data_IF_732063866481
#
_entry.id   IF_732063866481
#
_cell.length_a   1.000
_cell.length_b   1.000
_cell.length_c   1.000
_cell.angle_alpha   90.00
_cell.angle_beta   90.00
_cell.angle_gamma   90.00
#
_symmetry.space_group_name_H-M   'P 1'
#
loop_
_entity.id
_entity.type
_entity.pdbx_description
1 polymer ?
#
# COMPACT_ATOMS: atom_id res chain seq x y z
N UNK A 1 -35.68 -21.63 -23.04
CA UNK A 1 -35.03 -21.24 -21.73
C UNK A 1 -33.70 -21.74 -21.17
N UNK A 2 -32.20 -21.46 -21.86
CA UNK A 2 -30.96 -22.59 -21.36
C UNK A 2 -30.84 -21.86 -19.89
N UNK A 3 -31.00 -23.34 -19.65
CA UNK A 3 -30.89 -23.42 -17.57
C UNK A 3 -29.53 -22.08 -17.61
N UNK A 4 -29.44 -21.46 -16.34
CA UNK A 4 -28.07 -21.08 -16.31
C UNK A 4 -27.09 -21.57 -15.47
N UNK A 5 -25.76 -21.03 -16.55
CA UNK A 5 -24.63 -22.08 -15.64
C UNK A 5 -24.34 -21.38 -14.21
N UNK A 6 -25.21 -21.00 -13.84
CA UNK A 6 -25.05 -20.43 -12.12
C UNK A 6 -24.89 -18.73 -12.03
N UNK A 7 -25.05 -18.48 -10.88
CA UNK A 7 -24.13 -16.95 -10.89
C UNK A 7 -23.05 -16.61 -10.07
N UNK A 8 -22.80 -15.55 -10.86
CA UNK A 8 -21.63 -15.07 -10.80
C UNK A 8 -21.41 -13.36 -10.49
N UNK A 9 -20.54 -13.10 -8.85
CA UNK A 9 -20.36 -11.72 -8.73
C UNK A 9 -19.10 -11.40 -9.22
N UNK A 10 -19.27 -10.72 -10.22
CA UNK A 10 -17.83 -9.75 -11.19
C UNK A 10 -17.67 -8.56 -10.13
N UNK A 11 -16.10 -8.55 -10.00
CA UNK A 11 -15.41 -7.50 -9.26
C UNK A 11 -15.23 -6.31 -10.72
N UNK A 12 -16.21 -5.23 -10.80
CA UNK A 12 -16.30 -4.59 -12.41
C UNK A 12 -16.00 -2.87 -11.79
N UNK A 13 -15.25 -2.55 -12.56
CA UNK A 13 -14.83 -1.15 -12.06
C UNK A 13 -15.07 -0.14 -13.48
N UNK A 14 -16.39 -0.93 -14.71
CA UNK A 14 -16.58 -0.03 -15.38
C UNK A 14 -15.38 0.35 -16.75
N UNK A 15 -14.38 -0.21 -16.65
CA UNK A 15 -13.30 -0.18 -17.48
C UNK A 15 -13.86 -1.16 -18.68
N UNK A 16 -12.63 -1.30 -19.76
CA UNK A 16 -12.76 -1.86 -21.37
C UNK A 16 -13.09 -3.42 -20.97
N UNK A 17 -12.23 -3.50 -20.15
CA UNK A 17 -11.96 -5.28 -19.28
C UNK A 17 -12.81 -5.79 -18.65
N UNK A 18 -13.80 -5.54 -17.90
CA UNK A 18 -14.43 -5.60 -17.00
C UNK A 18 -16.07 -5.55 -17.33
N UNK A 19 -15.90 -4.54 -18.21
CA UNK A 19 -17.26 -4.40 -19.26
C UNK A 19 -17.46 -5.47 -20.08
N UNK A 20 -16.20 -5.62 -20.82
CA UNK A 20 -15.98 -6.84 -21.72
C UNK A 20 -16.50 -8.49 -21.16
N UNK A 21 -15.62 -8.62 -20.08
CA UNK A 21 -15.50 -9.70 -19.07
C UNK A 21 -17.49 -10.14 -18.63
N UNK A 22 -18.14 -8.47 -18.61
CA UNK A 22 -19.10 -8.68 -18.17
C UNK A 22 -20.54 -9.04 -18.99
N UNK A 23 -20.35 -8.75 -20.35
CA UNK A 23 -21.07 -9.06 -21.18
C UNK A 23 -20.39 -10.62 -21.74
N UNK A 24 -19.49 -11.00 -21.73
CA UNK A 24 -19.01 -12.32 -22.02
C UNK A 24 -19.11 -13.22 -20.89
N UNK A 25 -19.39 -13.14 -19.92
CA UNK A 25 -20.10 -14.21 -18.80
C UNK A 25 -21.48 -14.51 -19.00
N UNK A 26 -22.25 -12.98 -19.65
CA UNK A 26 -23.52 -13.14 -20.22
C UNK A 26 -23.76 -14.16 -21.13
N UNK A 27 -23.06 -13.77 -21.98
CA UNK A 27 -22.98 -15.05 -23.43
C UNK A 27 -22.48 -16.41 -22.66
N UNK A 28 -21.83 -16.76 -22.36
CA UNK A 28 -21.67 -18.05 -21.60
C UNK A 28 -22.36 -18.59 -20.64
N UNK A 29 -23.91 -18.03 -20.61
CA UNK A 29 -25.42 -18.18 -19.96
C UNK A 29 -25.21 -17.56 -18.30
N UNK A 30 -23.76 -16.97 -17.82
CA UNK A 30 -24.24 -16.65 -16.48
C UNK A 30 -24.95 -15.47 -16.28
N UNK A 31 -25.50 -15.70 -14.66
CA UNK A 31 -26.62 -14.17 -14.71
C UNK A 31 -25.41 -13.60 -13.52
N UNK A 32 -24.99 -12.65 -14.31
CA UNK A 32 -23.99 -11.67 -13.62
C UNK A 32 -24.30 -10.32 -12.67
N UNK A 33 -24.09 -10.41 -11.83
CA UNK A 33 -24.08 -9.41 -11.01
C UNK A 33 -23.00 -8.43 -10.17
N UNK A 34 -22.89 -7.61 -11.02
CA UNK A 34 -21.51 -6.25 -10.83
C UNK A 34 -21.48 -5.72 -9.57
N UNK A 35 -20.21 -5.71 -9.06
CA UNK A 35 -19.53 -5.11 -7.92
C UNK A 35 -18.33 -4.05 -8.02
N UNK A 36 -18.87 -3.15 -7.33
CA UNK A 36 -18.15 -1.94 -7.19
C UNK A 36 -17.65 -1.52 -5.72
N UNK A 37 -16.65 -1.97 -5.17
CA UNK A 37 -15.88 -1.67 -3.97
C UNK A 37 -15.64 -0.18 -4.05
N UNK A 38 -16.28 0.40 -3.40
CA UNK A 38 -16.02 2.33 -3.17
C UNK A 38 -14.90 1.97 -1.91
N UNK A 39 -13.41 2.30 -2.55
CA UNK A 39 -12.14 2.53 -1.87
C UNK A 39 -11.36 3.67 -1.61
N UNK A 40 -12.68 4.65 -1.99
CA UNK A 40 -11.70 6.06 -2.04
C UNK A 40 -11.31 6.52 -3.67
N UNK A 41 -11.57 5.55 -4.42
CA UNK A 41 -11.16 6.34 -6.10
C UNK A 41 -11.74 7.05 -6.49
N UNK A 42 -11.74 8.11 -7.33
CA UNK A 42 -12.46 9.37 -7.72
C UNK A 42 -13.50 8.86 -9.14
N UNK A 43 -14.29 8.37 -9.19
CA UNK A 43 -15.20 8.26 -10.33
C UNK A 43 -16.97 8.26 -10.38
N UNK A 44 -17.28 8.57 -10.61
CA UNK A 44 -18.51 8.58 -10.93
C UNK A 44 -19.09 7.24 -11.46
N UNK A 45 -19.91 7.16 -10.06
CA UNK A 45 -20.00 5.10 -9.59
C UNK A 45 -21.78 5.07 -10.36
N UNK A 46 -22.50 6.56 -10.54
CA UNK A 46 -23.48 6.03 -10.62
C UNK A 46 -23.66 6.29 -12.76
N UNK A 47 -22.70 7.04 -13.20
CA UNK A 47 -22.32 6.58 -14.61
C UNK A 47 -21.75 4.73 -14.70
N UNK A 48 -21.21 4.05 -14.09
CA UNK A 48 -20.58 3.07 -13.91
C UNK A 48 -21.71 1.92 -13.36
N UNK A 49 -23.02 2.27 -12.67
CA UNK A 49 -24.27 1.57 -12.44
C UNK A 49 -24.56 1.57 -13.41
N UNK A 50 -24.82 2.47 -14.10
CA UNK A 50 -25.91 2.79 -15.69
C UNK A 50 -24.84 1.72 -16.66
N UNK A 51 -23.76 1.89 -16.76
CA UNK A 51 -23.15 1.01 -17.89
C UNK A 51 -23.20 -0.32 -17.50
N UNK A 52 -23.38 -0.77 -16.59
CA UNK A 52 -22.96 -2.28 -16.18
C UNK A 52 -24.39 -2.62 -16.36
N UNK A 53 -25.48 -2.07 -16.28
CA UNK A 53 -27.21 -2.10 -16.34
C UNK A 53 -27.19 -2.69 -17.62
N UNK A 54 -26.56 -1.52 -18.57
CA UNK A 54 -27.04 -1.05 -20.14
C UNK A 54 -26.19 -2.75 -21.08
N UNK A 55 -24.90 -2.77 -19.88
CA UNK A 55 -24.41 -4.27 -20.23
C UNK A 55 -25.31 -5.65 -19.88
N UNK A 56 -26.13 -5.53 -19.80
CA UNK A 56 -26.79 -6.73 -18.88
C UNK A 56 -26.65 -7.15 -17.19
N UNK A 57 -25.62 -6.32 -16.94
CA UNK A 57 -25.97 -6.93 -15.31
C UNK A 57 -27.30 -6.78 -14.69
N UNK A 58 -27.44 -8.50 -13.88
CA UNK A 58 -29.01 -8.53 -13.08
C UNK A 58 -28.61 -7.39 -11.91
N UNK A 59 -28.31 -7.08 -11.44
CA UNK A 59 -27.79 -6.19 -10.34
C UNK A 59 -26.34 -5.73 -9.90
N UNK A 60 -26.42 -4.54 -10.11
CA UNK A 60 -25.32 -3.41 -9.84
C UNK A 60 -25.31 -3.37 -8.23
N UNK A 61 -24.16 -3.55 -7.65
CA UNK A 61 -23.74 -3.60 -6.26
C UNK A 61 -22.40 -2.39 -5.70
N UNK A 62 -22.80 -1.48 -5.04
CA UNK A 62 -21.86 -0.51 -4.81
C UNK A 62 -21.64 -0.79 -2.73
N UNK A 63 -20.88 -1.20 -2.34
CA UNK A 63 -20.49 -0.34 -1.05
C UNK A 63 -19.05 0.37 -0.64
N UNK A 64 -19.54 0.93 0.35
CA UNK A 64 -18.01 1.99 0.80
C UNK A 64 -18.06 1.02 1.50
N UNK A 65 -16.25 0.90 1.11
CA UNK A 65 -15.71 0.49 2.36
C UNK A 65 -14.53 1.59 2.68
N UNK A 66 -14.47 2.78 2.58
CA UNK A 66 -13.27 3.22 2.52
C UNK A 66 -13.14 3.33 4.22
N UNK A 67 -14.06 3.29 5.09
CA UNK A 67 -13.88 3.27 6.90
C UNK A 67 -13.26 1.75 6.97
N UNK A 68 -13.23 1.09 6.55
CA UNK A 68 -13.26 -0.75 7.03
C UNK A 68 -11.62 -0.52 6.44
N UNK A 69 -11.30 0.23 5.05
CA UNK A 69 -9.97 0.22 4.66
C UNK A 69 -8.98 1.19 5.67
N UNK A 70 -9.60 2.49 5.87
CA UNK A 70 -8.66 2.80 6.32
C UNK A 70 -8.27 2.45 7.94
N UNK A 71 -9.14 1.95 8.29
CA UNK A 71 -9.04 1.45 9.96
C UNK A 71 -8.70 0.34 10.25
N UNK A 72 -8.35 -1.05 9.27
CA UNK A 72 -8.12 -2.00 9.36
C UNK A 72 -7.14 -2.41 8.67
N UNK A 73 -6.83 -1.41 7.46
CA UNK A 73 -5.53 -2.11 6.38
C UNK A 73 -4.87 -1.10 6.70
N UNK A 74 -5.08 0.38 6.72
CA UNK A 74 -4.38 1.08 6.30
C UNK A 74 -3.16 2.08 7.78
N UNK A 75 -4.01 1.70 8.89
CA UNK A 75 -3.58 2.04 10.13
C UNK A 75 -2.87 1.51 10.24
N UNK A 76 -3.01 0.17 10.48
CA UNK A 76 -1.98 -1.46 10.52
C UNK A 76 -0.61 -1.06 9.79
N UNK A 77 -0.86 -1.14 8.35
CA UNK A 77 -0.02 -1.13 7.75
C UNK A 77 1.16 0.24 8.15
N UNK A 78 0.73 1.67 8.57
CA UNK A 78 1.35 2.59 9.12
C UNK A 78 2.25 2.14 11.07
N UNK A 79 1.46 1.17 11.25
CA UNK A 79 1.92 0.88 12.64
C UNK A 79 2.67 -0.07 12.57
N UNK A 80 2.82 -1.08 11.72
CA UNK A 80 4.02 -1.87 10.99
C UNK A 80 5.25 -1.20 10.12
N UNK A 81 5.37 -0.17 9.64
CA UNK A 81 5.86 0.47 9.14
C UNK A 81 5.95 -0.15 7.78
N UNK A 82 4.93 -0.62 7.00
CA UNK A 82 4.60 -1.68 5.86
C UNK A 82 5.56 -0.63 4.71
N UNK A 83 6.68 -1.33 4.17
CA UNK A 83 7.16 -1.24 2.69
C UNK A 83 7.50 -2.24 2.50
N UNK A 84 7.47 -2.65 1.07
CA UNK A 84 7.75 -3.05 -0.01
C UNK A 84 9.36 -2.99 -0.44
N UNK A 85 10.48 -3.67 -0.78
CA UNK A 85 11.78 -3.07 -1.24
C UNK A 85 12.15 -2.22 -1.07
N UNK A 86 11.88 -1.74 0.28
CA UNK A 86 12.49 -0.18 0.78
C UNK A 86 11.94 1.01 0.27
N UNK A 87 10.91 1.00 -0.92
CA UNK A 87 10.10 2.03 -1.41
C UNK A 87 8.38 1.88 -1.54
N UNK A 88 8.06 0.67 -1.40
CA UNK A 88 6.78 0.78 -2.10
C UNK A 88 5.80 0.65 -0.64
N UNK A 89 5.04 1.79 -0.84
CA UNK A 89 3.55 1.72 0.55
C UNK A 89 2.33 0.75 0.27
N UNK A 90 2.75 -0.40 -0.86
CA UNK A 90 1.69 -1.01 -0.86
C UNK A 90 0.51 -1.03 -0.62
N UNK A 91 -0.27 0.23 -1.48
CA UNK A 91 -1.44 1.09 -1.92
C UNK A 91 -2.62 -0.15 -2.52
N UNK A 92 -2.13 -0.60 -3.60
CA UNK A 92 -2.96 -1.56 -3.96
C UNK A 92 -2.92 -2.61 -3.38
N UNK A 93 -1.73 -3.61 -3.01
CA UNK A 93 -2.32 -4.59 -2.20
C UNK A 93 -3.10 -4.49 -0.79
N UNK A 94 -2.54 -3.33 -0.45
CA UNK A 94 -3.61 -2.63 0.86
C UNK A 94 -5.21 -3.33 0.54
N UNK A 95 -5.23 -2.55 -0.64
CA UNK A 95 -6.87 -2.49 -1.16
C UNK A 95 -7.53 -4.04 -1.19
N UNK A 96 -7.09 -4.84 -1.98
CA UNK A 96 -7.23 -6.00 -2.45
C UNK A 96 -8.31 -6.49 -1.44
N UNK A 97 -7.24 -7.03 0.13
CA UNK A 97 -7.80 -7.71 1.06
C UNK A 97 -9.59 -7.50 1.46
N UNK A 98 -9.72 -6.18 1.95
CA UNK A 98 -11.18 -5.56 1.76
C UNK A 98 -11.65 -5.68 0.41
N UNK A 99 -11.78 -5.45 -0.32
CA UNK A 99 -12.86 -5.59 -2.11
C UNK A 99 -12.95 -6.82 -1.48
N UNK A 100 -11.71 -7.80 -1.73
CA UNK A 100 -12.17 -9.40 -1.29
C UNK A 100 -13.38 -9.81 -0.37
N UNK A 101 -13.10 -9.31 0.81
CA UNK A 101 -13.87 -9.70 1.67
C UNK A 101 -15.25 -9.20 1.45
N UNK A 102 -15.23 -7.99 0.91
CA UNK A 102 -16.85 -7.17 0.68
C UNK A 102 -17.21 -8.76 -0.59
N UNK A 103 -16.79 -8.62 -1.77
CA UNK A 103 -17.04 -9.64 -2.55
C UNK A 103 -17.61 -11.10 -1.78
N UNK A 104 -17.05 -11.91 -1.01
CA UNK A 104 -17.18 -12.87 -0.61
C UNK A 104 -18.30 -12.57 0.26
N UNK A 105 -18.30 -11.24 0.99
CA UNK A 105 -19.60 -11.51 2.10
C UNK A 105 -20.42 -11.04 1.29
N UNK A 106 -20.74 -10.10 -0.24
CA UNK A 106 -21.95 -10.30 -0.91
C UNK A 106 -22.41 -11.40 -1.96
N UNK A 107 -21.48 -11.84 -2.43
CA UNK A 107 -21.55 -13.17 -2.63
C UNK A 107 -22.20 -14.12 -2.39
N UNK A 108 -21.68 -14.61 -1.02
CA UNK A 108 -22.56 -15.13 0.35
C UNK A 108 -24.24 -14.77 0.45
N UNK A 109 -24.05 -13.68 0.59
CA UNK A 109 -25.71 -12.67 0.64
C UNK A 109 -26.17 -12.92 -0.49
N UNK A 110 -25.82 -12.81 -1.81
CA UNK A 110 -26.60 -13.53 -3.37
C UNK A 110 -26.67 -14.48 -3.63
N UNK A 111 -26.11 -15.62 -3.01
CA UNK A 111 -25.92 -17.05 -3.70
C UNK A 111 -25.32 -16.88 -4.81
N UNK A 112 -24.22 -16.27 -4.83
CA UNK A 112 -23.63 -16.52 -5.93
C UNK A 112 -22.51 -17.82 -5.79
N UNK A 113 -22.65 -18.90 -7.18
CA UNK A 113 -21.61 -19.73 -6.73
C UNK A 113 -20.65 -19.51 -7.35
N UNK A 114 -20.10 -18.20 -7.90
CA UNK A 114 -18.98 -18.06 -8.52
C UNK A 114 -18.78 -16.32 -7.98
N UNK A 115 -17.13 -16.22 -7.89
CA UNK A 115 -16.81 -14.81 -8.04
C UNK A 115 -16.03 -14.50 -9.45
N UNK A 116 -15.70 -13.35 -10.33
CA UNK A 116 -15.15 -13.01 -11.38
C UNK A 116 -13.77 -12.18 -11.01
N UNK A 117 -13.00 -12.01 -11.21
CA UNK A 117 -12.28 -10.83 -11.54
C UNK A 117 -11.87 -10.07 -13.00
N UNK A 118 -11.28 -9.05 -13.02
CA UNK A 118 -10.54 -8.77 -14.60
C UNK A 118 -8.87 -8.71 -14.34
N UNK A 119 -8.36 -9.10 -13.62
CA UNK A 119 -7.17 -8.92 -13.42
C UNK A 119 -6.66 -9.97 -14.07
N UNK A 120 -5.30 -9.19 -14.98
CA UNK A 120 -4.42 -9.93 -16.46
C UNK A 120 -3.73 -10.97 -15.46
N UNK A 121 -3.35 -12.02 -16.41
CA UNK A 121 -2.63 -13.27 -16.04
C UNK A 121 -1.25 -12.63 -15.73
N UNK A 122 -0.80 -12.17 -15.90
CA UNK A 122 1.07 -11.09 -15.75
C UNK A 122 1.03 -9.84 -14.48
N UNK A 123 -0.15 -9.43 -13.49
CA UNK A 123 -0.54 -9.11 -12.59
C UNK A 123 -0.21 -9.74 -11.26
N UNK A 124 0.18 -9.13 -10.12
CA UNK A 124 -0.20 -9.98 -8.99
C UNK A 124 -1.56 -9.91 -8.04
N UNK A 125 -2.39 -8.29 -8.52
CA UNK A 125 -3.72 -8.77 -8.31
C UNK A 125 -4.74 -10.04 -8.47
N UNK A 126 -4.36 -11.14 -9.37
CA UNK A 126 -5.13 -12.06 -9.60
C UNK A 126 -4.84 -12.77 -8.50
N UNK A 127 -3.45 -12.95 -8.04
CA UNK A 127 -3.06 -13.72 -7.20
C UNK A 127 -3.22 -13.05 -5.39
N UNK A 128 -3.37 -11.82 -5.13
CA UNK A 128 -4.22 -11.39 -4.14
C UNK A 128 -5.70 -11.42 -4.29
N UNK A 129 -6.47 -11.49 -5.02
CA UNK A 129 -7.89 -11.64 -5.04
C UNK A 129 -8.08 -13.17 -4.91
N UNK A 130 -7.65 -14.08 -5.60
CA UNK A 130 -7.88 -15.44 -5.20
C UNK A 130 -7.35 -16.20 -4.01
N UNK A 131 -6.52 -15.68 -3.43
CA UNK A 131 -5.81 -16.20 -2.37
C UNK A 131 -6.73 -15.68 -1.52
N UNK A 132 -6.97 -14.74 -1.23
CA UNK A 132 -8.25 -14.32 -0.84
C UNK A 132 -9.48 -14.46 -0.17
N UNK A 133 -10.21 -14.65 -1.75
CA UNK A 133 -11.81 -15.65 -1.96
C UNK A 133 -11.23 -16.63 -1.60
N UNK A 134 -10.35 -18.35 -1.63
CA UNK A 134 -9.87 -19.50 -1.22
C UNK A 134 -10.06 -19.26 0.35
N UNK A 135 -9.32 -18.00 0.81
CA UNK A 135 -9.00 -17.94 2.70
C UNK A 135 -10.03 -17.50 3.31
N UNK A 136 -10.91 -16.82 2.93
CA UNK A 136 -12.39 -16.21 3.31
C UNK A 136 -13.68 -17.16 2.85
N UNK A 137 -13.80 -17.90 1.92
CA UNK A 137 -14.26 -19.21 1.08
C UNK A 137 -14.00 -20.41 0.05
N UNK A 138 -13.57 -21.18 1.22
CA UNK A 138 -12.75 -22.17 0.47
C UNK A 138 -13.63 -22.89 -0.89
N UNK A 139 -15.06 -23.03 -0.76
CA UNK A 139 -15.62 -23.71 -1.93
C UNK A 139 -16.19 -22.91 -2.65
N UNK A 140 -15.44 -21.66 -2.84
CA UNK A 140 -16.06 -20.25 -4.01
C UNK A 140 -15.41 -21.08 -5.15
N UNK A 141 -16.04 -20.88 -6.45
CA UNK A 141 -15.50 -21.04 -7.64
C UNK A 141 -15.27 -19.66 -8.07
N UNK A 142 -14.01 -19.54 -8.69
CA UNK A 142 -13.26 -18.56 -9.66
C UNK A 142 -13.33 -18.53 -10.83
N UNK A 143 -14.09 -17.57 -11.65
CA UNK A 143 -13.56 -17.52 -13.14
C UNK A 143 -12.91 -16.09 -13.60
N UNK A 144 -11.48 -16.63 -13.66
CA UNK A 144 -10.84 -15.49 -14.38
C UNK A 144 -10.42 -15.73 -15.82
N UNK A 145 -11.20 -14.87 -16.09
CA UNK A 145 -11.57 -14.58 -17.61
C UNK A 145 -9.95 -14.61 -18.21
N UNK A 146 -8.73 -14.08 -18.31
CA UNK A 146 -7.26 -13.72 -18.63
C UNK A 146 -6.82 -15.01 -18.43
N UNK A 147 -7.20 -15.86 -17.85
CA UNK A 147 -6.43 -17.47 -17.77
C UNK A 147 -7.41 -18.69 -18.21
N UNK A 148 -7.75 -18.20 -19.17
CA UNK A 148 -8.96 -19.25 -19.91
C UNK A 148 -8.23 -18.98 -21.57
N UNK A 149 -7.98 -20.19 -22.21
CA UNK A 149 -8.03 -20.02 -23.19
C UNK A 149 -8.69 -19.43 -24.08
N UNK A 150 -10.37 -20.07 -24.14
CA UNK A 150 -10.99 -19.38 -24.96
C UNK A 150 -11.68 -18.05 -24.45
N UNK A 151 -11.03 -17.32 -23.57
CA UNK A 151 -10.80 -15.91 -23.52
C UNK A 151 -9.32 -14.81 -24.34
N UNK A 152 -8.80 -15.36 -23.67
CA UNK A 152 -7.21 -14.67 -24.07
C UNK A 152 -7.09 -15.15 -25.74
N UNK A 153 -7.80 -16.01 -26.25
CA UNK A 153 -7.22 -16.48 -27.60
C UNK A 153 -8.02 -15.39 -28.44
N UNK A 154 -9.14 -15.40 -27.81
CA UNK A 154 -10.25 -14.43 -28.65
C UNK A 154 -10.17 -13.31 -28.54
N UNK A 155 -9.49 -12.34 -27.13
CA UNK A 155 -9.17 -11.33 -26.97
C UNK A 155 -7.60 -10.86 -26.82
N UNK A 156 -6.72 -11.45 -27.75
CA UNK A 156 -5.78 -11.23 -27.49
C UNK A 156 -4.81 -9.99 -28.05
N UNK A 157 -5.99 -9.30 -27.83
CA UNK A 157 -5.09 -7.26 -27.38
C UNK A 157 -6.53 -6.44 -27.12
N UNK A 158 -6.32 -5.24 -26.93
CA UNK A 158 -6.94 -3.97 -26.93
C UNK A 158 -8.24 -3.78 -27.97
N UNK A 159 -7.83 -4.50 -29.37
CA UNK A 159 -8.43 -3.91 -30.75
C UNK A 159 -9.66 -4.99 -30.29
N UNK A 160 -9.32 -6.36 -30.16
CA UNK A 160 -10.48 -7.14 -29.84
C UNK A 160 -11.46 -7.21 -28.71
N UNK A 161 -10.87 -6.28 -27.95
CA UNK A 161 -12.24 -5.93 -27.05
C UNK A 161 -12.78 -4.55 -27.36
N UNK A 162 -12.10 -3.83 -28.21
CA UNK A 162 -13.06 -2.50 -28.69
C UNK A 162 -14.32 -3.28 -29.40
N UNK A 163 -13.29 -4.26 -30.52
CA UNK A 163 -14.48 -4.62 -31.59
C UNK A 163 -15.92 -5.71 -31.04
N UNK A 164 -15.56 -6.27 -29.55
CA UNK A 164 -16.43 -6.81 -28.92
C UNK A 164 -16.91 -6.13 -28.33
N UNK A 165 -16.88 -4.78 -27.92
CA UNK A 165 -17.43 -4.20 -27.19
C UNK A 165 -18.49 -3.21 -27.45
N UNK A 166 -17.67 -2.66 -28.79
CA UNK A 166 -18.59 -2.11 -29.99
C UNK A 166 -19.95 -3.28 -30.76
N UNK A 167 -19.90 -4.10 -30.69
CA UNK A 167 -20.49 -5.40 -31.14
C UNK A 167 -21.92 -5.38 -30.37
N UNK A 168 -21.54 -5.44 -29.14
CA UNK A 168 -22.17 -5.27 -28.03
C UNK A 168 -22.84 -4.01 -27.85
N UNK A 169 -22.65 -3.13 -28.13
CA UNK A 169 -23.00 -1.73 -27.95
C UNK A 169 -22.68 -0.96 -26.26
N UNK A 170 -20.88 -1.65 -25.84
CA UNK A 170 -20.92 -1.55 -24.90
C UNK A 170 -20.30 0.21 -25.14
N UNK A 171 -21.02 0.84 -23.83
CA UNK A 171 -20.12 2.37 -24.40
C UNK A 171 -18.59 1.98 -24.16
N UNK A 172 -17.95 2.65 -24.73
CA UNK A 172 -16.33 2.90 -24.65
C UNK A 172 -15.95 4.24 -24.34
N UNK A 173 -15.69 4.95 -23.41
CA UNK A 173 -15.06 6.27 -22.69
C UNK A 173 -13.55 6.22 -22.94
N UNK A 174 -12.68 5.09 -23.01
CA UNK A 174 -11.26 5.22 -23.42
C UNK A 174 -10.93 5.85 -24.68
N UNK A 175 -10.49 7.21 -24.50
CA UNK A 175 -9.54 7.64 -25.57
C UNK A 175 -7.95 7.07 -25.84
N UNK A 176 -7.17 7.39 -27.04
CA UNK A 176 -5.90 7.23 -27.30
C UNK A 176 -5.21 7.54 -26.29
N UNK A 177 -5.55 8.29 -25.93
CA UNK A 177 -4.76 9.83 -25.31
C UNK A 177 -4.08 9.11 -24.14
N UNK A 178 -4.22 8.44 -23.23
CA UNK A 178 -2.89 7.87 -21.70
C UNK A 178 -2.86 6.56 -22.03
N UNK A 179 -1.40 6.21 -22.48
CA UNK A 179 -0.84 5.35 -23.09
C UNK A 179 -0.51 4.58 -21.66
N UNK A 180 -1.16 4.04 -20.31
CA UNK A 180 -0.73 3.67 -19.10
C UNK A 180 -1.85 3.04 -18.51
N UNK A 181 -1.43 2.28 -17.35
CA UNK A 181 -2.65 1.42 -16.83
C UNK A 181 -2.49 2.21 -15.82
N UNK A 182 -4.01 2.43 -14.81
CA UNK A 182 -4.39 3.65 -13.58
C UNK A 182 -5.15 2.25 -12.37
N UNK A 183 -4.50 2.06 -11.37
CA UNK A 183 -5.31 1.58 -10.24
C UNK A 183 -5.19 2.86 -9.15
N UNK A 184 -6.45 3.65 -8.82
CA UNK A 184 -6.92 4.03 -7.99
C UNK A 184 -7.36 3.40 -6.62
N UNK A 185 -7.18 4.37 -5.43
CA UNK A 185 -8.11 4.28 -4.17
C UNK A 185 -7.69 5.38 -3.31
N UNK A 186 -7.95 5.44 -2.22
CA UNK A 186 -8.30 6.09 -1.05
C UNK A 186 -6.64 6.32 -0.97
N UNK A 187 -5.84 5.61 -0.72
CA UNK A 187 -4.55 5.27 -0.32
C UNK A 187 -3.76 5.75 -1.21
N UNK A 188 -3.14 5.24 -2.32
CA UNK A 188 -2.51 6.06 -3.74
C UNK A 188 -3.46 5.75 -4.78
N UNK A 189 -2.42 6.43 -6.25
CA UNK A 189 -2.60 5.82 -7.62
C UNK A 189 -1.58 5.02 -7.76
N UNK A 190 -1.74 4.33 -8.79
CA UNK A 190 -0.26 3.65 -9.47
C UNK A 190 -0.42 3.49 -11.11
N UNK A 191 0.50 3.55 -11.48
CA UNK A 191 0.80 3.84 -13.51
C UNK A 191 1.52 2.77 -13.54
N UNK A 192 1.10 2.25 -14.61
CA UNK A 192 2.17 1.39 -14.98
C UNK A 192 2.05 0.35 -16.48
N UNK A 193 2.46 0.01 -17.79
CA UNK A 193 2.56 -0.47 -18.82
C UNK A 193 2.73 0.74 -19.73
N UNK A 194 2.40 0.15 -20.73
CA UNK A 194 2.54 1.23 -22.13
C UNK A 194 3.64 1.86 -21.98
N UNK A 195 3.84 3.26 -21.73
CA UNK A 195 5.13 3.94 -22.48
C UNK A 195 6.52 3.78 -21.16
N UNK A 196 5.88 3.14 -19.58
CA UNK A 196 6.51 3.39 -18.63
C UNK A 196 7.57 1.57 -18.55
N UNK A 197 6.73 1.05 -19.22
CA UNK A 197 7.37 -0.04 -19.75
C UNK A 197 8.95 -0.20 -19.92
N UNK A 198 9.29 0.77 -20.59
CA UNK A 198 10.84 1.18 -20.88
C UNK A 198 11.17 2.25 -19.23
N UNK A 199 12.16 1.82 -18.78
CA UNK A 199 12.51 1.97 -17.56
C UNK A 199 13.49 3.51 -17.62
N UNK A 200 13.83 3.82 -18.47
CA UNK A 200 14.74 4.92 -19.21
C UNK A 200 13.70 5.92 -20.03
N UNK A 201 12.36 5.96 -19.53
CA UNK A 201 11.44 6.71 -19.79
C UNK A 201 10.98 7.55 -18.73
N UNK A 202 11.22 8.56 -18.96
CA UNK A 202 10.54 9.87 -17.51
C UNK A 202 9.30 9.95 -17.93
N UNK A 203 8.32 9.58 -16.41
CA UNK A 203 7.39 10.16 -16.23
C UNK A 203 6.75 10.92 -16.95
N UNK A 204 5.66 11.23 -17.68
CA UNK A 204 5.50 12.63 -18.42
C UNK A 204 4.66 13.41 -17.06
N UNK A 205 4.98 14.95 -17.48
CA UNK A 205 3.93 15.55 -16.13
C UNK A 205 2.40 15.44 -15.68
N UNK A 206 1.67 15.05 -17.16
CA UNK A 206 -0.03 14.97 -17.23
C UNK A 206 0.36 13.15 -16.67
N UNK A 207 0.99 12.61 -16.75
CA UNK A 207 0.64 11.65 -16.16
C UNK A 207 -0.19 11.37 -14.62
N UNK A 208 0.37 12.34 -13.52
CA UNK A 208 0.81 12.74 -12.55
C UNK A 208 -0.98 12.61 -11.97
N UNK A 209 -1.85 12.15 -11.78
CA UNK A 209 -3.56 12.73 -11.60
C UNK A 209 -3.45 13.29 -9.81
N UNK A 210 -2.82 12.77 -8.98
CA UNK A 210 -3.32 13.52 -7.30
C UNK A 210 -2.11 14.44 -6.78
N UNK A 211 -1.35 14.44 -7.25
CA UNK A 211 0.10 15.51 -6.86
C UNK A 211 0.35 16.53 -7.42
N UNK A 212 0.38 17.80 -7.05
CA UNK A 212 1.20 18.95 -7.77
C UNK A 212 2.47 18.02 -7.83
N UNK A 213 3.22 18.50 -9.09
CA UNK A 213 4.37 18.67 -9.21
C UNK A 213 5.01 19.21 -8.42
N UNK A 214 6.26 18.73 -7.34
CA UNK A 214 6.95 19.59 -6.56
C UNK A 214 7.33 21.18 -6.42
N UNK A 215 8.16 21.30 -7.70
CA UNK A 215 8.26 22.24 -8.75
C UNK A 215 6.96 23.57 -8.37
N UNK A 216 6.12 23.23 -9.14
CA UNK A 216 4.58 23.79 -8.89
C UNK A 216 4.25 23.96 -7.80
N UNK A 217 4.96 23.35 -6.89
CA UNK A 217 3.84 23.41 -5.18
C UNK A 217 4.07 24.90 -4.67
N UNK A 218 3.58 24.75 -3.27
CA UNK A 218 3.34 26.34 -2.96
C UNK A 218 5.05 26.77 -2.87
N UNK A 219 4.88 27.37 -2.50
CA UNK A 219 6.20 28.30 -1.86
C UNK A 219 6.02 28.44 -0.42
N UNK A 220 5.29 28.22 0.18
CA UNK A 220 5.62 28.34 1.58
C UNK A 220 4.78 26.84 2.38
N UNK A 221 5.70 26.42 3.28
CA UNK A 221 5.37 25.37 3.85
C UNK A 221 4.04 25.57 4.44
N UNK A 222 3.52 24.60 4.75
CA UNK A 222 2.33 24.02 5.13
C UNK A 222 2.60 23.64 6.86
N UNK A 223 2.23 24.06 7.67
CA UNK A 223 2.72 23.36 8.92
C UNK A 223 1.34 22.32 9.38
N UNK A 224 1.59 21.04 10.20
CA UNK A 224 0.92 20.67 10.65
C UNK A 224 1.52 19.82 12.01
N UNK A 225 0.06 19.97 12.89
CA UNK A 225 0.64 18.44 14.27
C UNK A 225 -0.26 17.04 13.57
N UNK A 226 0.36 15.85 14.37
CA UNK A 226 -0.38 14.68 14.09
C UNK A 226 -0.27 14.38 15.48
N UNK A 227 -1.15 13.78 16.52
CA UNK A 227 -1.83 13.39 17.47
C UNK A 227 -1.77 11.66 16.75
N UNK A 228 -1.06 10.82 17.89
CA UNK A 228 -1.03 9.29 18.00
C UNK A 228 -1.49 9.12 19.12
N UNK A 229 -2.51 7.51 19.36
CA UNK A 229 -2.43 6.72 20.21
C UNK A 229 -2.23 5.40 19.81
N UNK A 230 -2.12 4.89 20.47
CA UNK A 230 -1.30 3.51 20.37
C UNK A 230 -0.89 2.85 18.97
N UNK A 231 -0.21 4.27 18.31
CA UNK A 231 -0.17 4.06 16.82
C UNK A 231 -1.12 4.53 15.73
N UNK A 232 -1.75 5.20 16.27
CA UNK A 232 -3.18 5.31 15.11
C UNK A 232 -2.95 7.40 15.39
N UNK A 233 -2.99 7.35 14.42
CA UNK A 233 -3.44 9.23 13.89
C UNK A 233 -4.88 9.37 14.45
N UNK A 234 -4.99 9.76 15.12
CA UNK A 234 -6.55 10.29 15.90
C UNK A 234 -6.78 11.49 15.58
N UNK A 235 -5.89 12.70 15.65
CA UNK A 235 -5.91 13.80 14.94
C UNK A 235 -5.14 14.58 14.29
N UNK A 236 -5.59 15.14 13.24
CA UNK A 236 -4.69 16.45 12.37
C UNK A 236 -5.04 17.72 12.46
N UNK A 237 -4.36 18.56 12.88
CA UNK A 237 -4.71 20.04 13.12
C UNK A 237 -3.37 20.64 12.36
N UNK A 238 -4.36 21.66 11.35
CA UNK A 238 -3.62 22.64 10.74
C UNK A 238 -2.83 24.05 11.04
N UNK A 239 -1.38 24.23 11.96
CA UNK A 239 -0.88 24.92 12.54
C UNK A 239 -1.58 26.30 12.44
N UNK A 240 -1.66 26.92 11.31
CA UNK A 240 -2.43 28.12 11.47
C UNK A 240 -3.47 28.49 11.23
N UNK A 241 -4.67 27.72 11.16
CA UNK A 241 -5.87 27.84 11.07
C UNK A 241 -6.48 27.39 12.30
N UNK A 242 -5.96 26.65 12.64
CA UNK A 242 -6.46 25.57 14.02
C UNK A 242 -7.53 24.87 13.61
N UNK A 243 -7.93 24.12 12.49
CA UNK A 243 -8.87 23.51 12.05
C UNK A 243 -8.15 22.34 12.22
N UNK A 244 -9.19 21.35 12.47
CA UNK A 244 -8.34 20.23 13.09
C UNK A 244 -9.98 18.86 13.19
N UNK A 245 -9.30 17.60 12.36
CA UNK A 245 -10.33 16.27 12.47
C UNK A 245 -9.96 15.40 13.00
N UNK A 246 -10.56 14.75 13.77
CA UNK A 246 -10.63 13.40 14.48
C UNK A 246 -11.45 12.51 14.13
N UNK A 247 -11.72 12.28 13.15
CA UNK A 247 -12.79 10.88 12.15
C UNK A 247 -11.64 10.72 11.27
N UNK A 248 -11.57 9.06 11.58
CA UNK A 248 -10.38 8.30 10.86
C UNK A 248 -9.93 8.64 9.63
N UNK A 249 -11.38 8.44 8.55
CA UNK A 249 -11.26 8.93 7.15
C UNK A 249 -11.18 10.02 6.78
N UNK A 250 -11.80 11.41 7.51
CA UNK A 250 -11.27 12.73 7.00
C UNK A 250 -9.69 12.98 7.91
N UNK A 251 -9.16 12.16 8.70
CA UNK A 251 -7.86 12.59 9.27
C UNK A 251 -7.18 11.98 7.62
N UNK A 252 -7.08 10.65 7.23
CA UNK A 252 -6.51 10.42 5.96
C UNK A 252 -6.83 11.15 4.94
N UNK A 253 -8.23 11.54 4.90
CA UNK A 253 -8.24 12.46 3.23
C UNK A 253 -7.98 13.52 3.71
N UNK A 254 -7.83 14.32 4.69
CA UNK A 254 -7.05 15.84 4.95
C UNK A 254 -5.45 15.70 4.48
N UNK A 255 -4.86 14.76 5.03
CA UNK A 255 -3.33 14.29 5.03
C UNK A 255 -2.93 14.22 3.46
N UNK A 256 -4.36 13.42 2.73
CA UNK A 256 -4.09 13.34 1.02
C UNK A 256 -4.02 14.83 0.01
N UNK A 257 -5.02 15.45 1.25
CA UNK A 257 -5.37 16.95 0.35
C UNK A 257 -4.45 17.52 0.62
N UNK A 258 -3.51 18.18 1.71
CA UNK A 258 -2.21 18.74 1.96
C UNK A 258 -0.76 17.70 1.22
N UNK A 259 -0.76 17.00 1.29
CA UNK A 259 0.40 15.90 0.81
C UNK A 259 0.41 16.55 -1.06
N UNK A 260 -1.13 16.43 -1.68
CA UNK A 260 -1.31 16.47 -2.97
C UNK A 260 -0.93 17.82 -3.71
N UNK A 261 -1.39 18.76 -2.36
CA UNK A 261 -1.10 20.53 -2.91
C UNK A 261 0.43 20.44 -2.39
N UNK A 262 1.35 20.11 -1.95
CA UNK A 262 2.43 20.18 -1.86
C UNK A 262 3.35 19.22 -2.40
N UNK A 263 3.06 18.45 -3.54
CA UNK A 263 3.64 17.52 -4.10
C UNK A 263 4.33 16.35 -3.58
N UNK A 264 3.83 15.84 -2.47
CA UNK A 264 4.42 14.91 -1.48
C UNK A 264 3.72 13.35 -2.41
N UNK A 265 4.85 12.21 -2.16
CA UNK A 265 4.40 11.34 -1.94
C UNK A 265 4.62 10.19 -3.86
N UNK A 266 5.42 10.61 -4.38
CA UNK A 266 5.64 9.91 -5.61
C UNK A 266 6.93 9.27 -5.64
N UNK A 267 6.36 8.47 -6.27
CA UNK A 267 7.66 7.21 -6.00
C UNK A 267 7.94 6.69 -8.01
N UNK A 268 9.57 6.55 -8.38
CA UNK A 268 9.10 5.20 -9.45
C UNK A 268 10.33 4.26 -9.09
N UNK A 269 10.02 3.43 -9.77
CA UNK A 269 10.91 2.31 -9.24
C UNK A 269 10.50 0.81 -10.00
N UNK A 270 11.37 0.06 -10.20
CA UNK A 270 11.43 -1.29 -10.53
C UNK A 270 11.18 -2.74 -9.38
N UNK A 271 10.42 -3.04 -9.42
CA UNK A 271 10.27 -4.19 -8.14
C UNK A 271 10.02 -5.09 -8.92
N UNK A 272 10.03 -6.46 -7.62
CA UNK A 272 10.29 -7.49 -8.02
C UNK A 272 8.72 -7.90 -8.06
N UNK A 273 7.71 -8.88 -9.18
CA UNK A 273 6.47 -9.26 -9.08
C UNK A 273 6.69 -10.66 -8.22
N UNK A 274 5.44 -11.05 -7.33
CA UNK A 274 5.61 -12.51 -6.86
C UNK A 274 5.72 -13.86 -7.90
N UNK A 275 4.92 -13.34 -9.11
CA UNK A 275 5.09 -14.28 -10.51
C UNK A 275 6.56 -14.38 -10.78
N UNK A 276 7.44 -13.94 -10.31
CA UNK A 276 8.79 -13.97 -10.72
C UNK A 276 9.20 -12.90 -11.80
N UNK A 277 8.75 -11.95 -12.25
CA UNK A 277 8.89 -10.83 -13.23
C UNK A 277 9.43 -9.43 -12.73
N UNK A 278 9.99 -8.58 -12.95
CA UNK A 278 10.25 -6.92 -12.64
C UNK A 278 9.41 -6.28 -13.55
N UNK A 279 8.81 -5.30 -12.86
CA UNK A 279 7.98 -4.35 -13.50
C UNK A 279 8.41 -2.69 -12.83
N UNK A 280 8.47 -2.00 -13.49
CA UNK A 280 8.48 -0.36 -13.14
C UNK A 280 6.92 -0.18 -12.99
N UNK A 281 6.86 0.40 -12.13
CA UNK A 281 5.49 1.33 -11.21
C UNK A 281 5.88 2.74 -10.76
N UNK A 282 5.33 2.93 -11.47
CA UNK A 282 4.96 4.88 -10.78
C UNK A 282 4.07 4.92 -9.82
N UNK A 283 4.04 5.88 -8.95
CA UNK A 283 2.94 5.64 -7.67
C UNK A 283 3.21 7.31 -6.81
N UNK A 284 1.45 7.35 -6.73
CA UNK A 284 1.68 8.85 -5.67
C UNK A 284 0.53 8.33 -4.34
N UNK A 285 1.27 8.30 -3.02
CA UNK A 285 0.88 8.00 -2.23
C UNK A 285 1.16 9.02 -1.07
N UNK A 286 -0.06 10.31 -1.45
CA UNK A 286 0.08 11.34 -0.72
C UNK A 286 0.21 11.40 0.86
N UNK A 287 -1.14 10.79 1.54
CA UNK A 287 -1.09 11.05 2.95
C UNK A 287 -0.97 9.92 3.91
N UNK A 288 -0.37 8.75 2.48
CA UNK A 288 0.30 7.62 3.41
C UNK A 288 1.98 7.98 3.80
N UNK A 289 2.49 8.57 2.75
CA UNK A 289 4.44 8.95 2.67
C UNK A 289 4.07 10.21 4.65
N UNK A 290 3.40 10.75 4.65
CA UNK A 290 3.07 12.10 5.43
C UNK A 290 2.81 10.67 7.12
N UNK A 291 2.20 10.21 7.08
CA UNK A 291 1.86 9.11 8.34
C UNK A 291 3.14 8.49 8.51
N UNK A 292 3.52 7.83 7.75
CA UNK A 292 4.57 6.99 7.48
C UNK A 292 5.64 7.82 8.19
N UNK A 293 6.27 8.95 7.71
CA UNK A 293 7.34 9.85 8.30
C UNK A 293 6.63 10.27 9.44
N UNK A 294 5.96 10.28 10.10
CA UNK A 294 5.42 11.23 11.56
C UNK A 294 5.23 10.22 12.62
N UNK A 295 5.07 8.73 12.35
CA UNK A 295 4.24 7.57 12.90
C UNK A 295 5.78 6.54 13.01
N UNK A 296 6.88 7.00 12.31
CA UNK A 296 8.67 6.35 12.66
C UNK A 296 8.88 7.80 13.28
N UNK A 297 8.76 8.88 13.31
CA UNK A 297 9.58 10.01 14.05
C UNK A 297 8.84 9.46 15.52
N UNK A 298 7.37 9.73 16.23
CA UNK A 298 7.35 9.72 17.27
C UNK A 298 7.68 8.01 17.81
N UNK A 299 7.87 6.88 17.05
CA UNK A 299 8.68 5.66 17.66
C UNK A 299 9.93 5.72 18.00
N UNK A 300 10.93 6.58 17.36
CA UNK A 300 11.59 7.03 17.77
C UNK A 300 12.10 7.98 19.13
N UNK A 301 11.00 8.38 19.86
CA UNK A 301 11.04 8.76 21.56
C UNK A 301 9.80 7.86 22.30
N UNK A 302 9.24 7.04 21.30
CA UNK A 302 8.26 6.48 22.44
C UNK A 302 8.61 5.01 22.25
N UNK A 303 9.25 4.07 21.70
CA UNK A 303 9.34 2.38 21.66
C UNK A 303 10.93 2.55 21.93
N UNK A 304 10.93 1.11 22.66
CA UNK A 304 12.21 0.75 23.25
C UNK A 304 12.69 0.02 21.93
N UNK A 305 14.11 0.17 21.91
CA UNK A 305 15.45 0.01 20.98
C UNK A 305 15.09 -1.25 20.72
N UNK A 306 14.93 -2.48 21.29
CA UNK A 306 14.73 -4.02 21.27
C UNK A 306 13.54 -4.05 20.55
N UNK A 307 12.59 -3.91 21.53
CA UNK A 307 10.97 -3.54 20.45
C UNK A 307 10.97 -3.48 19.59
N UNK A 308 11.60 -2.01 18.76
CA UNK A 308 11.56 -1.46 17.45
C UNK A 308 12.59 -2.44 16.65
N UNK A 309 13.41 -3.22 16.91
CA UNK A 309 14.42 -3.41 16.28
C UNK A 309 13.69 -4.80 15.79
N UNK A 310 13.06 -5.66 16.68
CA UNK A 310 12.04 -6.44 16.75
C UNK A 310 10.91 -6.98 15.80
N UNK A 311 10.56 -5.44 15.95
CA UNK A 311 9.30 -5.00 15.26
C UNK A 311 10.01 -4.78 13.35
N UNK A 312 11.04 -4.22 13.19
CA UNK A 312 11.07 -3.65 11.93
C UNK A 312 12.20 -5.02 11.40
N UNK A 313 12.68 -5.80 12.07
CA UNK A 313 13.17 -7.39 11.26
C UNK A 313 12.44 -8.30 11.01
N UNK A 314 11.21 -8.31 11.71
CA UNK A 314 9.72 -9.42 11.93
C UNK A 314 9.02 -9.15 11.04
N UNK A 315 8.29 -8.10 12.05
CA UNK A 315 6.58 -7.71 11.94
C UNK A 315 6.81 -6.58 10.44
N UNK A 316 7.48 -5.53 10.17
CA UNK A 316 7.59 -4.54 9.39
C UNK A 316 7.96 -5.91 7.68
N UNK A 317 9.28 -6.35 7.50
CA UNK A 317 9.38 -6.77 6.84
C UNK A 317 8.30 -8.22 6.10
N UNK A 318 8.01 -8.89 7.11
CA UNK A 318 6.92 -10.08 6.96
C UNK A 318 5.40 -9.93 6.25
N UNK A 319 5.07 -8.42 7.11
CA UNK A 319 3.34 -8.20 7.18
C UNK A 319 3.83 -7.20 5.33
N UNK A 320 4.74 -6.63 5.07
CA UNK A 320 4.67 -6.03 3.87
C UNK A 320 4.90 -7.27 2.68
N UNK A 321 5.66 -8.23 2.87
CA UNK A 321 5.43 -9.25 2.05
C UNK A 321 4.45 -10.21 1.92
N UNK A 322 3.43 -10.24 3.13
CA UNK A 322 1.87 -11.48 3.14
C UNK A 322 1.37 -10.11 2.22
N UNK A 323 1.11 -8.73 2.37
CA UNK A 323 0.18 -7.86 1.76
C UNK A 323 0.56 -8.08 0.43
N UNK A 324 1.83 -7.42 -0.12
CA UNK A 324 2.51 -7.98 -1.48
C UNK A 324 1.71 -9.11 -2.26
N UNK A 325 2.22 -10.19 -1.55
CA UNK A 325 1.81 -11.65 -2.13
C UNK A 325 0.44 -11.98 -2.49
N UNK A 326 -0.07 -11.31 -1.32
CA UNK A 326 -1.90 -11.58 -1.37
C UNK A 326 -1.99 -12.57 -0.17
N UNK A 327 -1.47 -13.00 0.61
CA UNK A 327 -1.50 -13.49 2.05
C UNK A 327 -1.94 -13.40 3.37
N UNK A 328 -2.67 -12.25 3.13
CA UNK A 328 -3.47 -11.12 3.55
C UNK A 328 -4.63 -12.13 4.69
N UNK A 329 -5.42 -13.23 4.16
CA UNK A 329 -6.05 -14.00 5.11
C UNK A 329 -5.69 -15.27 5.40
N UNK A 330 -4.06 -15.64 5.34
CA UNK A 330 -3.02 -16.68 5.98
C UNK A 330 -3.19 -16.70 7.53
N UNK A 331 -2.60 -17.98 8.49
CA UNK A 331 -2.62 -17.77 9.47
C UNK A 331 -1.00 -17.28 9.94
N UNK A 332 -0.45 -16.80 9.16
CA UNK A 332 1.05 -16.36 9.34
C UNK A 332 0.78 -14.95 9.43
N UNK A 333 -0.11 -14.60 8.36
CA UNK A 333 -0.62 -12.99 8.22
C UNK A 333 -1.30 -12.56 9.72
N UNK A 334 -1.92 -13.76 10.08
CA UNK A 334 -2.87 -13.46 11.63
C UNK A 334 -1.76 -13.20 12.83
N UNK A 335 -0.92 -14.23 12.61
CA UNK A 335 0.37 -14.46 13.71
C UNK A 335 0.80 -13.03 13.27
N UNK A 336 1.41 -12.61 12.57
CA UNK A 336 2.27 -10.90 12.29
C UNK A 336 1.61 -10.32 12.51
N UNK A 337 0.01 -9.74 11.69
CA UNK A 337 -0.91 -9.06 12.32
C UNK A 337 -0.59 -8.65 14.10
N UNK A 338 -1.25 -10.12 14.77
CA UNK A 338 -1.35 -9.73 16.20
C UNK A 338 0.18 -9.84 17.07
N UNK A 339 0.90 -9.42 15.99
CA UNK A 339 2.71 -8.59 16.94
C UNK A 339 2.40 -7.20 16.90
N UNK A 340 1.19 -6.53 16.17
CA UNK A 340 1.45 -5.03 15.75
C UNK A 340 0.71 -4.27 17.05
N UNK A 341 -0.31 -5.08 17.66
CA UNK A 341 -0.56 -4.15 18.56
C UNK A 341 0.25 -3.93 20.38
N UNK A 342 1.15 -5.00 20.43
CA UNK A 342 1.80 -5.28 21.84
C UNK A 342 2.92 -4.12 21.04
N UNK A 343 3.37 -3.57 20.01
CA UNK A 343 4.47 -2.55 19.79
C UNK A 343 3.95 -1.74 19.52
N UNK A 344 2.80 -0.98 20.00
CA UNK A 344 2.37 -0.08 19.39
C UNK A 344 1.63 0.63 20.99
N UNK A 345 1.56 0.17 21.74
CA UNK A 345 1.10 0.36 23.56
C UNK A 345 1.37 1.31 23.67
N UNK A 346 2.83 2.08 23.46
CA UNK A 346 3.71 3.06 24.22
C UNK A 346 3.35 3.97 23.06
N UNK A 347 3.06 4.34 21.85
CA UNK A 347 2.99 4.93 20.51
C UNK A 347 2.01 6.10 20.59
N UNK A 348 2.27 6.67 21.65
CA UNK A 348 1.13 7.78 22.00
C UNK A 348 2.08 9.18 21.95
N UNK A 349 1.32 10.08 21.65
CA UNK A 349 1.80 11.78 21.89
C UNK A 349 1.85 12.25 20.36
N UNK A 350 2.42 13.23 19.80
CA UNK A 350 2.49 14.05 18.78
C UNK A 350 3.65 14.60 18.21
N UNK A 351 3.43 14.64 16.72
CA UNK A 351 5.00 15.29 15.80
C UNK A 351 4.20 16.45 14.84
N UNK A 352 5.14 17.08 15.06
CA UNK A 352 5.06 18.75 14.65
C UNK A 352 5.58 18.43 13.20
N UNK A 353 5.48 19.02 11.95
CA UNK A 353 5.85 18.32 10.22
C UNK A 353 5.49 19.91 9.88
N UNK A 354 6.36 19.95 8.58
CA UNK A 354 6.07 20.70 8.17
C UNK A 354 6.15 20.31 6.23
N UNK A 355 5.43 20.78 5.61
CA UNK A 355 5.04 20.20 3.95
C UNK A 355 5.52 21.04 3.05
N UNK A 356 6.72 20.56 2.35
CA UNK A 356 7.29 21.51 1.39
C UNK A 356 7.52 20.70 0.26
N UNK A 357 7.35 21.35 -1.12
CA UNK A 357 7.38 21.20 -2.43
C UNK A 357 8.52 19.53 -2.34
N UNK A 358 7.48 18.77 -1.90
CA UNK A 358 7.74 16.93 -2.30
C UNK A 358 8.45 16.48 -1.38
N UNK A 359 8.41 17.55 0.07
CA UNK A 359 9.31 16.85 1.35
C UNK A 359 8.51 16.71 2.52
N UNK A 360 8.55 15.85 3.39
CA UNK A 360 7.71 15.68 5.10
C UNK A 360 9.03 16.45 5.69
N UNK A 361 9.02 17.20 6.55
CA UNK A 361 9.96 17.59 7.53
C UNK A 361 9.59 17.75 8.97
N UNK A 362 10.24 16.64 9.39
CA UNK A 362 9.36 16.79 11.13
C UNK A 362 10.48 18.04 12.02
N UNK A 363 9.52 18.88 12.33
CA UNK A 363 9.84 19.52 13.30
C UNK A 363 9.98 19.41 14.85
N UNK A 364 9.43 18.39 15.01
CA UNK A 364 9.55 18.07 16.89
C UNK A 364 8.65 17.42 17.02
N UNK A 365 8.55 16.63 18.46
CA UNK A 365 8.23 15.51 19.01
C UNK A 365 7.60 15.70 20.08
N UNK A 366 6.70 15.27 20.78
CA UNK A 366 6.05 15.04 22.35
C UNK A 366 5.52 14.00 22.79
N UNK A 367 6.25 13.82 24.24
CA UNK A 367 5.56 12.39 24.30
C UNK A 367 5.41 12.15 25.92
N UNK A 368 4.18 11.41 26.82
CA UNK A 368 4.49 11.23 27.85
C UNK A 368 4.85 9.84 28.75
N UNK A 369 5.75 9.10 27.34
CA UNK A 369 5.62 7.58 27.81
C UNK A 369 7.29 7.40 28.41
N UNK A 370 7.84 8.83 28.49
CA UNK A 370 9.05 8.40 29.49
C UNK A 370 10.40 7.90 28.90
N UNK A 371 10.82 7.37 27.78
CA UNK A 371 11.41 6.66 27.46
C UNK A 371 12.65 7.39 27.05
N UNK A 372 12.62 8.92 26.90
CA UNK A 372 13.13 9.92 26.61
C UNK A 372 13.83 11.02 27.55
N UNK A 373 14.59 11.54 28.30
CA UNK A 373 15.07 12.11 29.65
C UNK A 373 15.60 12.86 29.01
N UNK A 374 15.57 14.16 28.57
CA UNK A 374 16.14 15.45 28.30
C UNK A 374 17.75 15.74 29.39
N UNK A 375 17.90 15.33 30.11
CA UNK A 375 18.84 15.66 31.03
C UNK A 375 19.38 14.20 31.54
N UNK A 376 18.98 13.10 30.93
CA UNK A 376 19.64 11.58 31.09
C UNK A 376 20.89 12.08 29.83
N UNK A 377 20.27 12.80 28.65
CA UNK A 377 20.77 12.45 27.58
C UNK A 377 22.40 14.01 27.28
N UNK A 378 22.22 14.64 28.77
CA UNK A 378 22.66 15.49 28.40
C UNK A 378 24.20 15.59 28.41
N UNK A 379 24.96 16.48 27.56
CA UNK A 379 26.38 16.74 27.73
C UNK A 379 26.79 17.72 28.41
N UNK A 380 25.92 18.59 28.94
CA UNK A 380 26.25 19.86 29.70
C UNK A 380 26.32 18.97 31.37
N UNK A 381 24.84 18.19 31.86
CA UNK A 381 24.69 17.59 33.39
C UNK A 381 24.77 16.08 33.15
N UNK A 382 25.64 15.45 33.70
CA UNK A 382 25.75 13.67 34.27
C UNK A 382 24.38 13.07 34.01
N UNK A 383 23.18 13.70 34.43
CA UNK A 383 21.87 13.13 33.57
C UNK A 383 21.84 11.95 34.71
N UNK A 384 22.73 10.99 35.21
CA UNK A 384 22.14 9.90 36.18
C UNK A 384 22.92 8.58 35.13
N UNK A 385 23.61 9.23 34.42
CA UNK A 385 24.68 7.76 33.67
C UNK A 385 25.75 7.94 34.34
N UNK A 386 26.97 7.00 34.52
CA UNK A 386 27.67 6.70 34.71
C UNK A 386 29.11 6.25 33.76
N UNK A 387 30.06 7.52 33.52
CA UNK A 387 30.70 7.11 32.52
C UNK A 387 31.51 5.66 32.70
N UNK A 388 31.86 5.20 33.93
CA UNK A 388 32.81 4.52 34.02
C UNK A 388 32.23 2.86 34.03
N UNK A 389 30.94 2.48 33.71
CA UNK A 389 30.06 1.63 33.22
C UNK A 389 30.49 1.20 31.61
N UNK A 390 30.76 2.51 30.74
CA UNK A 390 30.86 2.18 28.87
C UNK A 390 32.22 1.25 29.17
N UNK A 391 33.17 1.63 30.41
CA UNK A 391 34.58 1.06 30.01
C UNK A 391 34.50 -0.86 29.93
N UNK A 392 33.95 -1.22 30.86
CA UNK A 392 33.40 -2.59 31.42
C UNK A 392 32.78 -2.93 29.43
N UNK A 393 31.71 -2.50 29.89
CA UNK A 393 30.76 -2.39 28.65
C UNK A 393 31.62 -2.76 27.45
N UNK A 394 32.10 -1.76 26.63
CA UNK A 394 33.38 -2.02 25.90
C UNK A 394 34.04 -2.92 25.28
N UNK A 395 34.65 -3.15 26.68
CA UNK A 395 35.59 -4.15 26.96
C UNK A 395 35.15 -5.55 26.83
N UNK A 396 33.93 -5.79 27.33
CA UNK A 396 33.00 -7.06 27.10
C UNK A 396 33.20 -7.02 25.57
N UNK A 397 32.63 -6.40 25.03
CA UNK A 397 31.81 -6.52 23.00
C UNK A 397 32.96 -6.56 22.25
N UNK A 398 34.40 -5.63 22.69
CA UNK A 398 35.46 -5.76 22.03
C UNK A 398 35.93 -7.38 22.50
N UNK A 399 35.99 -8.47 23.08
CA UNK A 399 36.58 -9.93 23.62
C UNK A 399 36.29 -10.02 22.11
N UNK A 400 34.90 -10.11 21.69
CA UNK A 400 35.34 -11.49 20.13
C UNK A 400 35.78 -10.46 18.88
N UNK A 401 36.13 -9.12 18.62
CA UNK A 401 36.78 -8.43 17.83
C UNK A 401 38.52 -8.74 18.13
N UNK A 402 38.52 -8.67 18.90
CA UNK A 402 40.20 -8.95 19.35
C UNK A 402 40.78 -10.49 18.83
N UNK A 403 39.51 -11.07 19.28
CA UNK A 403 39.80 -12.23 18.74
C UNK A 403 39.80 -12.88 17.49
N UNK A 404 39.08 -12.47 17.21
CA UNK A 404 38.63 -12.49 15.03
C UNK A 404 40.22 -11.64 14.81
N UNK A 405 40.66 -10.30 15.42
CA UNK A 405 41.83 -9.43 14.77
C UNK A 405 42.87 -10.09 14.90
N UNK A 406 43.28 -11.10 16.04
CA UNK A 406 44.43 -11.81 16.62
C UNK A 406 43.86 -12.91 15.35
N UNK A 407 43.40 -13.66 14.88
CA UNK A 407 43.12 -14.86 14.02
C UNK A 407 43.73 -14.18 12.95
N UNK A 408 42.80 -12.89 12.60
CA UNK A 408 43.54 -12.39 10.84
C UNK A 408 45.31 -12.09 11.08
N UNK A 409 45.99 -11.59 12.04
CA UNK A 409 47.54 -11.34 12.20
C UNK A 409 48.03 -12.37 12.06
N UNK A 410 47.70 -13.81 12.25
CA UNK A 410 48.73 -14.91 12.33
C UNK A 410 48.32 -15.38 10.77
N UNK A 411 47.10 -14.43 10.25
CA UNK A 411 47.24 -15.39 8.57
C UNK A 411 47.77 -14.17 7.66
N UNK A 412 48.48 -13.39 8.11
CA UNK A 412 49.19 -12.02 7.73
C UNK A 412 48.18 -11.60 6.84
N UNK A 413 46.56 -10.99 7.05
CA UNK A 413 45.48 -10.52 6.83
C UNK A 413 45.09 -9.19 7.38
N UNK A 414 46.00 -8.69 8.78
CA UNK A 414 45.57 -7.96 9.87
C UNK A 414 46.82 -6.85 9.02
N UNK A 415 46.10 -5.45 9.47
CA UNK A 415 46.45 -4.56 8.82
C UNK A 415 45.44 -2.96 8.85
N UNK A 416 46.14 -2.16 8.68
CA UNK A 416 45.35 -0.98 8.87
C UNK A 416 45.50 -0.24 7.56
N UNK A 417 46.07 -0.65 6.39
CA UNK A 417 46.55 -0.33 5.23
C UNK A 417 45.22 -0.48 4.66
N UNK A 418 44.55 0.18 3.58
CA UNK A 418 43.40 0.22 2.81
C UNK A 418 43.18 -0.90 2.52
N UNK A 419 43.60 -2.12 2.14
CA UNK A 419 43.49 -3.65 1.27
C UNK A 419 42.98 -4.88 2.56
N UNK A 420 43.89 -4.57 3.81
CA UNK A 420 43.72 -5.27 5.10
C UNK A 420 41.98 -4.97 5.86
N UNK A 421 42.11 -3.44 5.98
CA UNK A 421 41.61 -3.09 6.70
C UNK A 421 39.68 -3.13 6.30
N UNK A 422 39.98 -3.03 4.83
CA UNK A 422 38.29 -3.55 4.30
C UNK A 422 38.27 -4.86 3.61
N UNK A 423 39.33 -5.46 3.32
CA UNK A 423 39.48 -6.57 2.93
C UNK A 423 39.46 -6.66 1.08
N UNK A 424 39.87 -5.70 1.29
CA UNK A 424 40.01 -5.33 -0.74
C UNK A 424 41.15 -5.64 -1.43
N UNK A 425 40.49 -6.61 -2.30
CA UNK A 425 42.23 -7.35 -3.14
C UNK A 425 42.55 -6.71 -4.35
#
# INVERSE_FOLDING_TARGET
MSSSHGRVLLAYSGGLDTSTILAWLIDEGYEVIAYLANVGQEEDFDAVREKALKCGAKEFIVEDLRREFVEELIFPAVQANAIYEDVYLLGTSLARPVIARGMIETATKKGCEYVSHGCTGKGNDQVRFELAFYGLKPDIKVIAPWRLPKFYERFAGRSALLEYAESKGIPVTQTKSKPWSTDENLFHISYEAGILEDPNTTPPDDMWKLTQSPQKAPETPEKITIEFKQGIPVKVTKTESGESYTDSVDVFLQLNALARKHGIGRVDIVENRFIGVKSRGCYESPGATILRAAHIDLEGLTLDREVRRLRDQLVTTKFSEILYYGFFFSPESKFVRGCIPPSQTTVNGTVKLSLYKGNVIIEGRSSNELLYDEKFSSMDELGGFEPENTSGFIAVQAIRLRRYGLGQAEKGKAGADTKAAYALE
#
